data_IF_242914893779
#
_entry.id   IF_242914893779
#
_cell.length_a   1.000
_cell.length_b   1.000
_cell.length_c   1.000
_cell.angle_alpha   90.00
_cell.angle_beta   90.00
_cell.angle_gamma   90.00
#
_symmetry.space_group_name_H-M   'P 1'
#
loop_
_entity.id
_entity.type
_entity.pdbx_description
1 polymer ?
#
# COMPACT_ATOMS: atom_id res chain seq x y z
N UNK A 1 8.42 -13.78 -11.98
CA UNK A 1 7.56 -12.11 -11.40
C UNK A 1 6.91 -11.46 -12.34
N UNK A 2 5.77 -11.38 -12.73
CA UNK A 2 5.05 -10.05 -13.49
C UNK A 2 5.75 -8.67 -13.47
N UNK A 3 5.73 -8.80 -15.21
CA UNK A 3 6.21 -7.21 -15.27
C UNK A 3 6.04 -5.96 -14.34
N UNK A 4 6.28 -5.70 -13.45
CA UNK A 4 5.71 -4.42 -13.09
C UNK A 4 5.47 -3.34 -14.08
N UNK A 5 4.24 -2.86 -14.02
CA UNK A 5 3.78 -1.50 -14.93
C UNK A 5 4.40 -0.07 -14.22
N UNK A 6 4.23 0.36 -12.96
CA UNK A 6 4.41 1.31 -12.01
C UNK A 6 5.86 1.12 -11.86
N UNK A 7 6.71 2.04 -12.45
CA UNK A 7 8.44 2.62 -12.16
C UNK A 7 8.25 3.51 -11.30
N UNK A 8 7.20 4.44 -11.24
CA UNK A 8 7.43 5.75 -10.68
C UNK A 8 6.70 6.15 -9.78
N UNK A 9 6.72 6.75 -8.41
CA UNK A 9 5.40 7.11 -7.70
C UNK A 9 5.70 8.39 -7.37
N UNK A 10 4.68 9.50 -7.23
CA UNK A 10 5.03 10.98 -6.80
C UNK A 10 5.03 11.31 -5.60
N UNK A 11 5.92 11.69 -4.53
CA UNK A 11 5.98 11.96 -3.18
C UNK A 11 5.15 13.19 -2.96
N UNK A 12 5.25 13.68 -1.55
CA UNK A 12 4.09 14.48 -1.05
C UNK A 12 4.31 16.23 -1.62
N UNK A 13 5.69 15.96 -1.45
CA UNK A 13 6.52 17.38 -1.46
C UNK A 13 6.33 17.54 -3.36
N UNK A 14 5.33 16.82 -4.12
CA UNK A 14 5.60 16.81 -5.48
C UNK A 14 7.24 16.27 -6.13
N UNK A 15 8.05 15.53 -5.29
CA UNK A 15 9.36 14.94 -6.12
C UNK A 15 8.60 13.50 -6.74
N UNK A 16 9.02 12.86 -7.89
CA UNK A 16 8.86 12.06 -8.49
C UNK A 16 10.19 10.77 -7.73
N UNK A 17 10.09 9.67 -7.59
CA UNK A 17 11.03 8.48 -7.14
C UNK A 17 10.77 7.10 -7.49
N UNK A 18 11.37 6.26 -7.37
CA UNK A 18 11.28 5.06 -7.69
C UNK A 18 10.34 4.17 -7.19
N UNK A 19 9.12 3.63 -7.76
CA UNK A 19 8.06 2.94 -6.80
C UNK A 19 8.96 1.72 -6.34
N UNK A 20 8.55 1.56 -5.08
CA UNK A 20 9.31 0.58 -4.51
C UNK A 20 7.84 -0.51 -3.32
N UNK A 21 7.49 -1.52 -3.85
CA UNK A 21 6.57 -2.40 -3.25
C UNK A 21 6.88 -3.02 -2.04
N UNK A 22 8.01 -3.08 -2.27
CA UNK A 22 8.65 -3.06 0.05
C UNK A 22 8.01 -2.10 0.84
N UNK A 23 8.08 -1.15 0.58
CA UNK A 23 7.58 -0.14 1.31
C UNK A 23 5.82 -0.31 1.60
N UNK A 24 5.03 -0.68 0.83
CA UNK A 24 3.72 -1.17 0.98
C UNK A 24 3.89 -1.85 1.93
N UNK A 25 4.44 -3.40 1.51
CA UNK A 25 4.62 -4.66 2.14
C UNK A 25 4.94 -4.31 3.66
N UNK A 26 6.02 -3.63 4.24
CA UNK A 26 6.18 -3.30 5.20
C UNK A 26 5.43 -2.29 6.19
N UNK A 27 4.72 -1.49 5.30
CA UNK A 27 3.54 -0.82 6.37
C UNK A 27 1.91 -1.36 6.86
N UNK A 28 2.16 -2.58 5.52
CA UNK A 28 0.98 -3.35 5.71
C UNK A 28 1.27 -4.50 7.10
N UNK A 29 2.35 -4.79 6.98
CA UNK A 29 2.93 -5.95 7.92
C UNK A 29 3.21 -5.16 9.56
N UNK A 30 3.49 -3.65 9.36
CA UNK A 30 3.19 -3.15 10.59
C UNK A 30 2.01 -2.82 11.28
N UNK A 31 1.13 -2.56 10.54
CA UNK A 31 -0.27 -2.42 10.67
C UNK A 31 -0.76 -3.58 11.36
N UNK A 32 -0.67 -4.73 10.56
CA UNK A 32 -0.88 -6.41 11.37
C UNK A 32 -0.47 -6.75 12.59
N UNK A 33 1.17 -6.15 12.98
CA UNK A 33 1.27 -6.92 14.05
C UNK A 33 0.60 -5.37 15.16
N UNK A 34 0.52 -4.14 14.94
CA UNK A 34 -0.41 -3.53 15.77
C UNK A 34 -1.36 -4.13 16.39
N UNK A 35 -1.95 -4.98 15.48
CA UNK A 35 -3.43 -5.77 15.95
C UNK A 35 -3.13 -6.83 16.38
N UNK A 36 -1.78 -7.32 16.96
CA UNK A 36 -1.93 -8.74 17.52
C UNK A 36 -2.29 -10.08 15.93
N UNK A 37 -2.62 -9.66 14.82
CA UNK A 37 -3.06 -10.37 13.78
C UNK A 37 -2.13 -10.99 12.87
N UNK A 38 -0.48 -10.60 13.60
CA UNK A 38 0.31 -11.33 12.36
C UNK A 38 0.46 -12.21 11.75
N UNK A 39 0.65 -12.08 10.72
CA UNK A 39 1.56 -13.10 9.35
C UNK A 39 1.44 -11.86 8.32
N UNK A 40 2.92 -12.20 8.19
CA UNK A 40 3.92 -11.94 6.99
C UNK A 40 3.38 -12.23 5.50
N UNK A 41 2.84 -13.59 5.52
CA UNK A 41 2.01 -14.35 4.57
C UNK A 41 1.62 -13.39 3.78
N UNK A 42 0.29 -12.94 4.82
CA UNK A 42 -1.11 -11.97 4.52
C UNK A 42 -0.62 -10.78 3.96
N UNK A 43 0.30 -9.86 4.28
CA UNK A 43 1.16 -9.01 4.20
C UNK A 43 1.58 -8.92 2.76
N UNK A 44 1.90 -10.11 1.97
CA UNK A 44 2.49 -10.08 0.58
C UNK A 44 1.58 -10.44 -0.54
N UNK A 45 0.61 -11.21 -0.16
CA UNK A 45 -0.60 -11.04 -0.61
C UNK A 45 -1.12 -9.84 -0.96
N UNK A 46 -1.46 -9.01 0.36
CA UNK A 46 -2.39 -7.52 -0.31
C UNK A 46 -1.08 -6.68 -0.43
N UNK A 47 -0.11 -6.96 -0.69
CA UNK A 47 0.84 -5.70 -1.57
C UNK A 47 0.46 -6.07 -2.72
N UNK A 48 0.41 -7.52 -3.38
CA UNK A 48 0.53 -8.25 -4.51
C UNK A 48 -0.77 -7.50 -5.00
N UNK A 49 -1.84 -7.99 -4.31
CA UNK A 49 -3.08 -7.12 -4.56
C UNK A 49 -3.30 -5.71 -5.09
N UNK A 50 -2.70 -4.64 -3.90
CA UNK A 50 -2.35 -3.42 -4.27
C UNK A 50 -1.59 -2.70 -5.38
N UNK A 51 -0.52 -3.29 -5.58
CA UNK A 51 0.08 -3.43 -6.75
C UNK A 51 -0.52 -3.68 -7.86
N UNK A 52 -1.15 -4.78 -8.10
CA UNK A 52 -2.33 -4.93 -8.99
C UNK A 52 -3.35 -3.50 -9.74
N UNK A 53 -3.75 -3.56 -8.44
CA UNK A 53 -5.17 -2.47 -8.69
C UNK A 53 -4.28 -1.04 -9.16
N UNK A 54 -3.23 -0.59 -8.26
CA UNK A 54 -2.40 0.57 -8.69
C UNK A 54 -2.66 0.29 -10.36
N UNK A 55 -1.60 -0.85 -10.74
CA UNK A 55 -1.22 -0.98 -12.05
C UNK A 55 -2.50 -0.51 -13.23
N UNK A 56 -3.71 -1.07 -13.03
CA UNK A 56 -5.08 -1.10 -13.78
C UNK A 56 -5.74 0.52 -13.61
N UNK A 57 -4.94 1.16 -12.73
CA UNK A 57 -5.81 2.41 -12.26
C UNK A 57 -4.63 3.38 -13.01
N UNK A 58 -3.63 2.87 -12.75
CA UNK A 58 -2.25 3.99 -13.41
C UNK A 58 -1.11 3.72 -14.53
N UNK A 59 -2.16 3.27 -15.41
CA UNK A 59 -1.58 2.66 -16.69
C UNK A 59 -0.39 3.43 -17.31
N UNK A 60 -1.39 5.08 -17.56
CA UNK A 60 -0.90 5.75 -18.23
C UNK A 60 0.17 7.08 -17.31
N UNK A 61 -0.06 7.64 -15.72
CA UNK A 61 -0.07 8.22 -14.95
C UNK A 61 0.42 7.83 -13.88
N UNK A 62 1.49 8.98 -13.16
CA UNK A 62 2.25 8.43 -11.45
C UNK A 62 1.42 8.42 -10.65
N UNK A 63 0.89 7.58 -9.79
CA UNK A 63 0.23 7.47 -8.50
C UNK A 63 1.06 8.25 -7.78
N UNK A 64 0.59 8.65 -6.79
CA UNK A 64 0.84 9.96 -5.91
C UNK A 64 0.91 8.44 -4.65
N UNK A 65 1.84 9.51 -3.21
CA UNK A 65 2.07 8.24 -2.33
C UNK A 65 0.33 8.11 -1.64
N UNK A 66 -0.55 9.53 -1.68
CA UNK A 66 -1.98 9.37 -1.16
C UNK A 66 -2.35 8.47 -1.76
N UNK A 67 -2.44 8.27 -3.21
CA UNK A 67 -3.27 6.93 -4.22
C UNK A 67 -2.93 5.92 -3.89
N UNK A 68 -1.57 5.09 -3.33
CA UNK A 68 -1.16 4.32 -3.21
C UNK A 68 -1.46 3.77 -1.75
N UNK A 69 -1.49 4.80 -0.71
CA UNK A 69 -2.30 4.44 0.94
C UNK A 69 -3.94 4.52 0.66
N UNK A 70 -4.62 4.89 0.05
CA UNK A 70 -5.97 4.82 -0.17
C UNK A 70 -6.29 3.33 -1.26
N UNK A 71 -5.30 2.96 -1.96
CA UNK A 71 -5.96 1.47 -2.18
C UNK A 71 -5.14 0.61 -1.46
N UNK A 72 -4.36 1.22 -0.84
CA UNK A 72 -4.33 -0.19 0.51
C UNK A 72 -5.32 -0.32 1.68
N UNK A 73 -5.44 0.98 1.96
CA UNK A 73 -7.39 0.78 2.82
C UNK A 73 -8.27 0.06 2.01
N UNK A 74 -8.15 0.52 1.00
CA UNK A 74 -9.37 0.05 0.16
C UNK A 74 -9.36 -1.66 0.39
N UNK A 75 -8.17 -1.77 -0.13
CA UNK A 75 -7.68 -3.40 -0.14
C UNK A 75 -8.04 -4.38 1.56
N UNK A 76 -7.57 -3.51 2.36
CA UNK A 76 -7.55 -4.55 3.88
C UNK A 76 -8.90 -3.84 4.22
N UNK A 77 -9.87 -3.24 3.62
CA UNK A 77 -11.06 -3.40 3.94
C UNK A 77 -12.30 -4.25 3.50
N UNK A 78 -12.02 -4.63 2.19
CA UNK A 78 -12.78 -5.63 0.98
C UNK A 78 -12.12 -6.98 1.58
N UNK A 79 -10.81 -6.79 2.18
CA UNK A 79 -10.65 -8.69 2.60
C UNK A 79 -10.92 -8.51 4.30
N UNK A 80 -11.60 -7.73 5.02
CA UNK A 80 -12.64 -7.81 6.23
C UNK A 80 -11.26 -7.59 6.77
N UNK A 81 -10.10 -7.11 6.65
CA UNK A 81 -8.99 -6.73 7.55
C UNK A 81 -9.65 -5.13 8.28
N UNK A 82 -10.48 -4.61 8.50
CA UNK A 82 -11.20 -3.54 8.68
C UNK A 82 -10.09 -3.32 9.95
N UNK A 83 -10.00 -3.44 11.43
CA UNK A 83 -8.91 -3.39 12.21
C UNK A 83 -7.83 -2.80 11.53
N UNK A 84 -7.20 -3.64 10.85
CA UNK A 84 -5.64 -3.35 10.11
C UNK A 84 -5.96 -2.22 9.34
N UNK A 85 -7.32 -1.69 8.84
CA UNK A 85 -7.06 -1.04 7.96
C UNK A 85 -6.71 0.54 8.69
N UNK A 86 -7.74 0.36 10.05
CA UNK A 86 -7.93 1.38 10.88
C UNK A 86 -6.08 1.60 12.03
N UNK A 87 -5.87 0.96 12.00
CA UNK A 87 -4.49 0.77 12.37
C UNK A 87 -3.26 1.87 11.82
N UNK A 88 -3.51 1.29 9.86
CA UNK A 88 -2.84 1.48 9.04
C UNK A 88 -3.35 3.10 8.78
N UNK A 89 -4.31 3.46 8.83
CA UNK A 89 -4.50 4.67 8.50
C UNK A 89 -3.91 5.63 9.75
N UNK A 90 -4.26 5.52 10.93
CA UNK A 90 -3.58 5.78 12.45
C UNK A 90 -1.75 6.24 11.99
N UNK A 91 -1.23 5.33 11.46
CA UNK A 91 0.23 4.98 11.32
C UNK A 91 0.63 6.34 10.10
N UNK A 92 -0.34 6.61 9.08
CA UNK A 92 0.32 7.64 7.90
C UNK A 92 -0.57 9.05 8.99
N UNK A 93 -1.07 9.21 9.89
CA UNK A 93 -1.36 10.29 9.89
C UNK A 93 0.14 10.65 11.03
N UNK A 94 0.48 9.83 11.86
CA UNK A 94 1.95 9.96 12.44
C UNK A 94 3.28 10.04 11.46
N UNK A 95 3.16 9.90 10.23
CA UNK A 95 4.08 9.64 9.20
C UNK A 95 3.77 11.29 8.46
N UNK A 96 2.71 11.72 8.85
CA UNK A 96 2.37 13.28 7.92
C UNK A 96 3.06 14.44 8.24
#
# INVERSE_FOLDING_TARGET
>A
MEKMVIAKIRKRDGRIADFNPKMIRNAIHRAFLAVELGDGEKADELTREVVKILEERFKTKIPSVEDVQDTVVEVLNKRGYGKVALEYEAYREKKA
#
